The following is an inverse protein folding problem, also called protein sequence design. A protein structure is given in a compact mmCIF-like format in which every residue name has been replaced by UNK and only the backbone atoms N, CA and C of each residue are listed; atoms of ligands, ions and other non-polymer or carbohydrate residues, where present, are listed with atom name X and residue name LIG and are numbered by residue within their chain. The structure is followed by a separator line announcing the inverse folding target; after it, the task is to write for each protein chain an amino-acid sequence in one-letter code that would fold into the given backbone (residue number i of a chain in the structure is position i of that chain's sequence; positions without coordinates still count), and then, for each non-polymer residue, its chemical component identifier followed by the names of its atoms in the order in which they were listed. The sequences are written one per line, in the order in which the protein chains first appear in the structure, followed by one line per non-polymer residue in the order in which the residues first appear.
data_IF_274336101900
#
_entry.id   IF_274336101900
#
_cell.length_a   1.000
_cell.length_b   1.000
_cell.length_c   1.000
_cell.angle_alpha   90.00
_cell.angle_beta   90.00
_cell.angle_gamma   90.00
#
_symmetry.space_group_name_H-M   'P 1'
#
loop_
_entity.id
_entity.type
_entity.pdbx_description
1 polymer ?
#
# COMPACT_ATOMS: atom_id res chain seq x y z
N UNK A 1 16.59 -12.50 11.46
CA UNK A 1 16.26 -10.98 11.37
C UNK A 1 15.40 -10.91 10.23
N UNK A 2 14.33 -9.82 10.18
CA UNK A 2 13.92 -9.54 9.05
C UNK A 2 13.90 -7.86 8.92
N UNK A 3 14.28 -7.82 7.85
CA UNK A 3 14.98 -6.34 7.02
C UNK A 3 13.19 -5.93 6.48
N UNK A 4 12.71 -4.77 6.87
CA UNK A 4 11.27 -4.06 7.04
C UNK A 4 10.49 -4.42 7.61
N UNK A 5 9.41 -3.66 8.01
CA UNK A 5 8.18 -3.01 9.02
C UNK A 5 6.34 -2.72 8.63
N UNK A 6 5.90 -3.75 6.78
CA UNK A 6 5.08 -3.28 6.54
C UNK A 6 4.52 -4.66 6.37
N UNK A 7 2.97 -5.25 5.88
CA UNK A 7 2.66 -6.36 5.99
C UNK A 7 3.53 -7.93 5.79
N UNK A 8 4.24 -7.74 4.76
CA UNK A 8 4.95 -9.28 4.89
C UNK A 8 5.89 -9.33 5.75
N UNK A 9 6.55 -7.75 6.47
CA UNK A 9 7.40 -8.33 7.65
C UNK A 9 6.78 -8.67 8.68
N UNK A 10 5.99 -8.30 9.43
CA UNK A 10 5.17 -8.49 10.58
C UNK A 10 4.44 -9.97 10.32
N UNK A 11 4.15 -10.15 9.24
CA UNK A 11 3.43 -11.36 8.87
C UNK A 11 4.83 -12.92 8.66
N UNK A 12 5.94 -12.39 8.53
CA UNK A 12 7.09 -13.21 8.50
C UNK A 12 7.59 -13.10 10.16
N UNK A 13 7.46 -11.97 10.43
CA UNK A 13 7.72 -12.01 12.65
C UNK A 13 6.73 -12.86 13.47
N UNK A 14 5.59 -12.72 12.65
CA UNK A 14 4.69 -13.39 13.55
C UNK A 14 5.11 -15.07 13.22
N UNK A 15 5.23 -15.17 12.20
CA UNK A 15 5.25 -17.07 12.07
C UNK A 15 6.80 -17.25 12.34
N UNK A 16 7.71 -16.58 12.25
CA UNK A 16 8.86 -17.38 12.75
C UNK A 16 8.70 -17.15 14.04
N UNK A 17 8.25 -16.64 14.85
CA UNK A 17 8.16 -16.33 16.44
C UNK A 17 7.27 -17.28 16.98
N UNK A 18 5.91 -17.82 15.82
CA UNK A 18 5.18 -18.88 16.69
C UNK A 18 6.02 -20.22 16.54
N UNK A 19 7.06 -20.26 15.79
CA UNK A 19 7.86 -21.40 15.70
C UNK A 19 9.13 -21.48 16.35
N UNK A 20 8.94 -20.52 17.23
CA UNK A 20 10.36 -20.75 18.14
C UNK A 20 11.28 -20.06 17.74
N UNK A 21 11.43 -18.83 16.78
CA UNK A 21 12.88 -18.41 16.39
C UNK A 21 12.91 -17.08 17.39
N UNK A 22 13.81 -17.00 17.32
CA UNK A 22 14.31 -15.37 17.96
C UNK A 22 14.65 -14.44 16.80
N UNK A 23 13.54 -13.38 16.86
CA UNK A 23 13.36 -12.95 15.58
C UNK A 23 13.72 -11.15 16.15
N UNK A 24 13.87 -10.59 15.16
CA UNK A 24 14.76 -9.10 15.32
C UNK A 24 14.11 -8.63 14.06
N UNK A 25 13.28 -7.63 14.04
CA UNK A 25 12.89 -6.59 13.22
C UNK A 25 13.58 -5.64 12.78
N UNK A 26 14.06 -4.93 11.64
CA UNK A 26 14.63 -3.95 11.31
C UNK A 26 14.23 -3.18 10.80
N UNK A 27 13.17 -1.99 11.28
CA UNK A 27 12.72 -0.76 10.85
C UNK A 27 13.55 0.20 10.08
N UNK A 28 13.41 0.38 8.49
CA UNK A 28 14.24 1.69 8.12
C UNK A 28 13.76 2.97 8.26
N UNK A 29 11.64 3.40 8.21
CA UNK A 29 11.27 4.46 8.07
C UNK A 29 9.72 4.00 8.54
N UNK A 30 9.07 4.92 8.91
CA UNK A 30 7.93 4.85 9.85
C UNK A 30 6.39 3.68 8.92
N UNK A 31 5.78 3.41 9.39
CA UNK A 31 4.52 2.54 9.37
C UNK A 31 3.62 2.75 9.92
N UNK A 32 2.06 2.70 8.86
CA UNK A 32 1.17 3.34 9.37
C UNK A 32 0.80 1.98 10.07
N UNK A 33 0.11 1.25 11.13
CA UNK A 33 -0.85 0.57 11.76
C UNK A 33 -1.80 0.53 11.31
N UNK A 34 -2.81 -0.57 11.48
CA UNK A 34 -4.35 -0.14 11.14
C UNK A 34 -4.41 -1.75 11.94
N UNK A 35 -4.99 -1.88 13.16
CA UNK A 35 -5.78 -2.67 13.85
C UNK A 35 -7.21 -3.15 12.35
N UNK A 36 -6.79 -5.03 12.66
CA UNK A 36 -8.04 -5.36 11.22
C UNK A 36 -9.69 -4.84 12.00
N UNK A 37 -9.68 -5.38 13.13
CA UNK A 37 -11.17 -4.99 13.74
C UNK A 37 -11.51 -3.51 14.17
N UNK A 38 -10.29 -2.70 14.38
CA UNK A 38 -11.18 -1.61 13.73
C UNK A 38 -10.92 -0.67 12.75
N UNK A 39 -10.25 -1.34 11.59
CA UNK A 39 -10.42 -1.25 10.33
C UNK A 39 -11.44 -2.09 9.82
N UNK A 40 -12.05 -2.78 9.78
CA UNK A 40 -13.64 -3.49 9.60
C UNK A 40 -15.19 -2.62 10.19
N UNK A 41 -14.57 -2.77 11.80
CA UNK A 41 -15.92 -2.16 12.36
C UNK A 41 -16.06 -0.64 11.57
N UNK A 42 -15.08 0.36 12.04
CA UNK A 42 -15.37 1.49 11.92
C UNK A 42 -14.90 2.68 9.88
N UNK A 43 -14.07 1.97 9.48
CA UNK A 43 -13.84 2.01 8.39
C UNK A 43 -14.46 1.56 6.77
N UNK A 44 -15.20 0.60 7.46
CA UNK A 44 -15.76 -0.92 6.33
C UNK A 44 -16.83 -1.32 6.25
N UNK A 45 -17.56 -1.02 8.14
CA UNK A 45 -18.44 -2.13 8.19
C UNK A 45 -19.94 -1.06 7.67
N UNK A 46 -19.82 0.58 7.27
CA UNK A 46 -20.89 0.67 6.14
C UNK A 46 -21.31 0.51 5.16
N UNK A 47 -20.38 -0.44 5.01
CA UNK A 47 -20.24 -0.99 3.20
C UNK A 47 -20.41 -2.34 3.09
N UNK A 48 -19.53 -2.81 3.63
CA UNK A 48 -18.85 -4.46 3.75
C UNK A 48 -19.20 -4.95 5.18
N UNK A 49 -20.42 -4.83 5.76
CA UNK A 49 -20.74 -5.45 6.81
C UNK A 49 -21.87 -6.08 6.31
N UNK A 50 -22.58 -7.55 7.60
CA UNK A 50 -23.67 -8.66 7.66
C UNK A 50 -24.83 -7.50 7.55
N UNK A 51 -24.52 -6.19 8.55
CA UNK A 51 -25.57 -5.12 8.60
C UNK A 51 -25.91 -4.54 7.10
N UNK A 52 -25.02 -4.17 6.66
CA UNK A 52 -24.67 -3.27 5.68
C UNK A 52 -25.41 -4.09 4.25
N UNK A 53 -25.65 -5.81 4.58
CA UNK A 53 -25.68 -6.62 3.43
C UNK A 53 -27.45 -6.62 3.68
N UNK A 54 -27.96 -6.35 4.70
CA UNK A 54 -29.50 -6.57 5.27
C UNK A 54 -29.97 -5.77 5.38
N UNK A 55 -29.29 -4.15 5.33
CA UNK A 55 -29.76 -2.91 4.74
C UNK A 55 -30.18 -2.70 3.32
N UNK A 56 -29.60 -4.06 2.38
CA UNK A 56 -29.74 -3.80 0.85
C UNK A 56 -28.64 -3.07 -0.01
N UNK A 57 -27.71 -3.01 1.12
CA UNK A 57 -25.73 -3.07 0.23
C UNK A 57 -25.41 -3.76 -0.47
N UNK A 58 -25.65 -3.90 -1.65
CA UNK A 58 -24.88 -5.16 -2.31
C UNK A 58 -23.44 -5.26 -2.72
N UNK A 59 -22.71 -5.71 -2.55
CA UNK A 59 -21.17 -5.77 -3.18
C UNK A 59 -20.96 -5.16 -4.49
N UNK A 60 -21.75 -4.87 -5.15
CA UNK A 60 -22.00 -4.19 -6.52
C UNK A 60 -21.73 -2.27 -6.03
N UNK A 61 -23.09 -2.33 -4.98
CA UNK A 61 -23.72 -1.41 -4.77
C UNK A 61 -22.62 -0.47 -4.05
N UNK A 62 -21.95 -1.07 -2.58
CA UNK A 62 -20.70 -0.78 -2.30
C UNK A 62 -19.48 -0.31 -3.13
N UNK A 63 -19.13 -1.25 -3.77
CA UNK A 63 -18.27 -1.11 -5.14
C UNK A 63 -18.43 0.13 -5.30
N UNK A 64 -19.40 0.54 -6.04
CA UNK A 64 -19.57 1.70 -7.10
C UNK A 64 -20.10 2.92 -6.32
N UNK A 65 -20.22 3.12 -4.71
CA UNK A 65 -20.45 3.89 -3.79
C UNK A 65 -18.95 4.73 -3.34
N UNK A 66 -18.31 2.93 -3.18
CA UNK A 66 -16.53 3.66 -2.72
C UNK A 66 -15.79 4.49 -4.16
N UNK A 67 -16.13 3.72 -5.05
CA UNK A 67 -15.12 4.63 -6.38
C UNK A 67 -16.07 5.54 -6.60
N UNK A 68 -17.12 6.29 -6.60
CA UNK A 68 -17.93 7.04 -6.40
C UNK A 68 -17.03 8.40 -5.99
N UNK A 69 -16.12 8.13 -4.89
CA UNK A 69 -15.83 8.98 -4.53
C UNK A 69 -14.20 9.58 -5.13
N UNK A 70 -13.79 10.73 -5.73
CA UNK A 70 -12.87 11.36 -6.49
C UNK A 70 -11.60 11.04 -5.53
N UNK A 71 -10.97 10.48 -5.72
CA UNK A 71 -9.40 10.10 -4.90
C UNK A 71 -8.99 11.82 -4.42
N UNK A 72 -8.70 13.08 -5.41
CA UNK A 72 -8.47 13.55 -4.98
C UNK A 72 -9.40 14.33 -3.13
N UNK A 73 -10.23 14.43 -2.88
CA UNK A 73 -11.08 14.89 -2.19
C UNK A 73 -11.45 13.29 -0.56
N UNK A 74 -10.57 12.35 -0.95
CA UNK A 74 -11.04 11.26 0.08
C UNK A 74 -10.14 10.80 1.17
N UNK A 75 -8.96 11.79 1.40
CA UNK A 75 -8.48 12.23 2.66
C UNK A 75 -9.15 12.80 3.68
N UNK A 76 -9.92 13.87 2.96
CA UNK A 76 -11.54 14.46 4.30
C UNK A 76 -12.25 13.64 4.52
N UNK A 77 -12.61 12.16 4.14
CA UNK A 77 -13.32 11.23 4.50
C UNK A 77 -12.44 10.06 5.61
N UNK A 78 -11.55 10.12 4.72
CA UNK A 78 -10.51 8.83 5.83
C UNK A 78 -10.22 9.73 7.23
N UNK A 79 -9.97 11.32 7.34
CA UNK A 79 -9.34 11.99 8.50
C UNK A 79 -9.85 11.43 9.60
N UNK A 80 -11.38 11.90 9.04
CA UNK A 80 -12.57 11.64 10.84
C UNK A 80 -12.18 10.11 11.16
N UNK A 81 -12.43 9.33 9.98
CA UNK A 81 -12.56 7.84 10.12
C UNK A 81 -10.90 7.11 11.49
N UNK A 82 -9.38 7.70 10.17
CA UNK A 82 -8.65 7.41 11.66
C UNK A 82 -8.50 8.02 12.69
N UNK A 83 -8.98 9.10 13.00
CA UNK A 83 -9.21 9.94 13.94
C UNK A 83 -9.90 8.97 15.05
N UNK A 84 -11.26 8.33 14.56
CA UNK A 84 -11.70 7.37 15.72
C UNK A 84 -10.82 6.30 15.90
N UNK A 85 -10.33 5.41 14.94
CA UNK A 85 -9.39 4.17 15.19
C UNK A 85 -8.36 4.47 15.92
N UNK A 86 -8.15 5.71 16.02
CA UNK A 86 -6.49 6.46 17.25
C UNK A 86 -6.91 6.13 18.38
N UNK A 87 -8.38 6.78 18.56
CA UNK A 87 -8.77 6.86 20.08
C UNK A 87 -9.44 5.51 20.41
N UNK A 88 -10.01 4.87 19.63
CA UNK A 88 -10.22 3.70 19.91
C UNK A 88 -9.07 2.92 20.45
N UNK A 89 -7.73 2.31 20.00
CA UNK A 89 -6.96 1.52 19.76
C UNK A 89 -5.75 2.74 20.52
N UNK A 90 -6.32 3.65 21.34
CA UNK A 90 -5.07 4.46 22.11
C UNK A 90 -3.99 3.46 22.56
N UNK A 91 -4.49 2.63 23.57
CA UNK A 91 -3.59 1.80 24.71
C UNK A 91 -2.51 0.91 23.66
N UNK A 92 -2.87 0.36 22.45
CA UNK A 92 -2.11 0.14 20.89
C UNK A 92 -0.97 0.89 21.07
N UNK A 93 -1.21 1.67 20.03
CA UNK A 93 -0.56 2.55 19.99
C UNK A 93 0.46 3.28 20.61
N UNK A 94 0.16 3.64 21.72
CA UNK A 94 1.02 3.78 23.49
C UNK A 94 2.02 2.56 23.25
N UNK A 95 1.44 1.67 23.40
CA UNK A 95 2.85 0.25 23.85
C UNK A 95 3.57 0.08 22.27
N UNK A 96 2.98 0.18 21.39
CA UNK A 96 3.80 0.50 20.10
C UNK A 96 5.16 1.78 20.36
N UNK A 97 4.89 3.08 20.39
CA UNK A 97 5.48 4.10 20.57
C UNK A 97 6.42 3.54 21.72
N UNK A 98 6.46 2.84 22.73
CA UNK A 98 6.94 2.58 24.12
C UNK A 98 7.54 1.94 23.40
N UNK A 99 7.41 0.67 22.62
CA UNK A 99 8.27 0.16 22.30
C UNK A 99 9.23 0.22 21.38
N UNK A 100 9.27 1.76 20.83
CA UNK A 100 10.28 2.31 19.87
C UNK A 100 10.09 2.23 18.48
N UNK A 101 8.52 2.09 17.94
CA UNK A 101 7.94 1.63 17.27
C UNK A 101 7.72 2.98 16.48
N UNK A 102 8.45 3.06 15.11
CA UNK A 102 8.10 4.29 14.01
C UNK A 102 6.70 4.41 13.42
N UNK A 103 5.61 4.54 13.73
CA UNK A 103 4.25 4.88 14.00
C UNK A 103 3.76 6.18 13.19
N UNK A 104 3.31 6.46 12.09
CA UNK A 104 2.63 7.55 11.34
C UNK A 104 1.13 6.93 11.20
N UNK A 105 0.49 8.51 11.01
CA UNK A 105 -0.90 8.21 9.82
C UNK A 105 -1.30 8.58 9.02
N UNK A 106 0.36 8.65 7.88
CA UNK A 106 0.36 9.71 6.71
C UNK A 106 0.37 11.36 7.02
N UNK A 107 1.12 11.51 5.45
CA UNK A 107 1.78 12.74 5.85
C UNK A 107 0.62 14.09 6.31
N UNK A 108 -0.60 13.44 6.04
CA UNK A 108 -1.99 14.18 6.10
C UNK A 108 -3.38 13.55 7.13
N UNK A 109 -2.58 12.97 7.71
CA UNK A 109 -3.61 12.01 9.11
C UNK A 109 -4.46 11.30 8.50
N UNK A 110 -4.47 10.81 6.93
CA UNK A 110 -5.76 9.87 6.37
C UNK A 110 -5.29 8.69 6.52
N UNK A 111 -4.17 8.34 6.72
CA UNK A 111 -4.00 6.72 7.40
C UNK A 111 -3.76 6.21 6.32
N UNK A 112 -4.24 4.34 6.36
CA UNK A 112 -3.50 3.39 5.61
C UNK A 112 -4.00 3.92 3.95
N UNK A 113 -5.46 4.03 3.89
CA UNK A 113 -6.62 4.19 2.49
C UNK A 113 -5.40 5.25 1.70
N UNK A 114 -5.20 6.49 2.21
CA UNK A 114 -4.40 7.51 1.31
C UNK A 114 -3.02 6.98 1.50
N UNK A 115 -2.10 6.39 2.14
CA UNK A 115 -1.22 6.05 2.22
C UNK A 115 -1.05 4.36 0.90
N UNK A 116 -2.00 3.79 0.97
CA UNK A 116 -2.40 2.44 -0.39
C UNK A 116 -2.03 3.29 -1.61
N UNK A 117 -3.07 4.52 -1.55
CA UNK A 117 -3.31 5.00 -3.24
C UNK A 117 -2.56 5.96 -3.54
N UNK A 118 -1.54 6.54 -2.96
CA UNK A 118 -0.33 7.48 -2.84
C UNK A 118 0.81 6.83 -3.24
N UNK A 119 1.27 5.38 -2.65
CA UNK A 119 2.63 4.66 -2.50
C UNK A 119 2.64 3.06 -2.94
N UNK A 120 1.29 2.32 -2.43
CA UNK A 120 1.18 0.88 -2.26
C UNK A 120 1.83 0.47 -1.47
N UNK A 121 2.25 0.98 -0.53
CA UNK A 121 3.17 0.67 0.97
C UNK A 121 3.40 1.61 1.76
N UNK A 122 3.93 1.53 2.86
CA UNK A 122 3.61 1.87 4.40
C UNK A 122 3.37 1.64 5.19
N UNK A 123 2.02 0.94 5.10
CA UNK A 123 1.44 0.39 6.26
C UNK A 123 0.91 -1.27 6.52
N UNK A 124 0.46 -1.57 7.42
CA UNK A 124 0.37 -3.37 7.75
C UNK A 124 -0.93 -2.96 8.50
N UNK A 125 -1.72 -3.94 8.00
CA UNK A 125 -3.52 -4.04 8.62
C UNK A 125 -3.12 -5.26 9.57
N UNK A 126 -2.83 -4.60 10.76
CA UNK A 126 -2.78 -6.10 12.09
C UNK A 126 -3.86 -7.19 12.19
N UNK A 127 -3.02 -8.34 12.58
CA UNK A 127 -3.96 -9.36 12.86
C UNK A 127 -3.39 -10.15 14.03
N UNK A 128 -2.32 -9.23 14.89
CA UNK A 128 -2.02 -9.90 15.87
C UNK A 128 -0.38 -9.43 16.31
N UNK A 129 0.30 -9.47 15.17
CA UNK A 129 1.60 -9.86 15.14
C UNK A 129 2.42 -8.55 15.89
N UNK A 130 1.85 -7.33 15.69
CA UNK A 130 2.14 -6.02 16.13
C UNK A 130 2.15 -5.75 17.80
N UNK A 131 1.55 -7.04 18.03
CA UNK A 131 1.64 -6.89 19.48
C UNK A 131 2.58 -7.72 19.78
N UNK A 132 3.15 -8.44 19.25
CA UNK A 132 4.67 -9.39 19.90
C UNK A 132 5.99 -8.05 19.72
N UNK A 133 5.66 -7.08 18.66
CA UNK A 133 6.74 -6.13 18.62
C UNK A 133 6.59 -5.18 20.05
N UNK A 134 5.23 -4.55 20.45
CA UNK A 134 4.63 -4.01 21.15
C UNK A 134 5.29 -4.45 22.41
N UNK A 135 5.01 -5.67 22.70
CA UNK A 135 5.53 -6.26 23.76
C UNK A 135 7.14 -6.97 23.99
N UNK A 136 7.67 -6.39 22.73
CA UNK A 136 9.13 -7.37 23.12
C UNK A 136 8.89 -8.67 22.52
N UNK A 137 8.49 -9.52 22.19
CA UNK A 137 8.60 -11.21 21.90
C UNK A 137 8.96 -11.12 20.44
N UNK A 138 9.43 -9.84 19.97
CA UNK A 138 10.01 -9.73 18.44
C UNK A 138 10.69 -8.64 18.51
N UNK A 139 12.08 -8.53 18.76
CA UNK A 139 13.14 -7.61 18.82
C UNK A 139 12.81 -6.33 17.75
N UNK A 140 13.06 -5.22 18.45
CA UNK A 140 12.68 -4.09 17.20
C UNK A 140 14.22 -3.09 17.31
N UNK A 141 14.82 -2.83 15.84
CA UNK A 141 15.96 -2.47 15.54
C UNK A 141 15.70 -1.35 14.83
N UNK A 142 15.85 -0.04 14.64
CA UNK A 142 15.55 1.11 13.78
C UNK A 142 17.26 1.77 13.00
N UNK A 143 17.24 1.38 12.05
CA UNK A 143 18.15 1.46 11.12
C UNK A 143 17.94 1.78 9.16
N UNK A 144 18.98 1.88 9.03
CA UNK A 144 18.84 1.28 7.41
C UNK A 144 20.40 0.11 7.37
N UNK A 145 20.16 -0.65 6.85
CA UNK A 145 21.22 -1.64 6.56
C UNK A 145 21.89 -0.81 5.66
N UNK A 146 23.25 -0.88 5.77
CA UNK A 146 24.80 -0.56 4.90
C UNK A 146 24.52 -2.31 4.36
N UNK A 147 25.38 -2.93 4.95
CA UNK A 147 25.44 -4.66 4.25
C UNK A 147 25.72 -5.56 5.54
N UNK A 148 26.03 -6.37 4.48
CA UNK A 148 25.53 -8.13 4.99
C UNK A 148 27.00 -8.75 5.56
N UNK A 149 27.19 -9.31 6.57
CA UNK A 149 28.55 -10.10 6.77
C UNK A 149 27.93 -11.80 7.00
N UNK A 150 28.98 -12.56 7.48
CA UNK A 150 28.97 -14.12 7.51
C UNK A 150 28.21 -14.45 8.17
N UNK A 151 27.87 -13.32 9.33
CA UNK A 151 27.45 -13.59 10.88
C UNK A 151 26.18 -13.01 11.23
N UNK A 152 26.02 -12.35 10.26
CA UNK A 152 24.78 -11.09 10.82
C UNK A 152 24.97 -9.40 9.51
N UNK A 153 24.21 -8.57 9.69
CA UNK A 153 24.00 -7.34 9.05
C UNK A 153 24.42 -5.96 9.75
N UNK A 154 25.09 -5.48 9.14
CA UNK A 154 25.65 -4.45 10.03
C UNK A 154 24.33 -2.85 8.91
N UNK A 155 24.36 -1.93 9.97
CA UNK A 155 23.71 -1.03 10.04
C UNK A 155 24.36 0.41 10.01
N UNK A 156 24.04 1.12 9.03
CA UNK A 156 25.07 2.29 8.78
C UNK A 156 25.53 3.73 9.75
N UNK A 157 24.85 3.22 11.13
CA UNK A 157 25.38 3.88 11.86
C UNK A 157 26.48 2.91 12.90
N UNK A 158 26.84 1.62 11.81
CA UNK A 158 27.93 1.16 12.65
C UNK A 158 27.83 -0.40 13.68
N UNK A 159 26.05 -0.43 14.09
CA UNK A 159 25.70 -1.23 14.69
C UNK A 159 25.32 -2.83 13.82
N UNK A 160 26.40 -3.62 14.67
CA UNK A 160 26.36 -5.06 14.39
C UNK A 160 25.08 -5.92 14.99
N UNK A 161 24.15 -6.92 13.97
CA UNK A 161 23.31 -7.44 14.64
C UNK A 161 24.00 -8.91 13.97
N UNK A 162 23.89 -10.06 14.87
CA UNK A 162 23.95 -11.07 14.60
C UNK A 162 22.80 -11.91 13.93
N UNK A 163 22.52 -12.74 12.78
CA UNK A 163 21.76 -13.50 12.72
C UNK A 163 22.02 -14.65 11.75
N UNK A 164 21.30 -15.72 11.75
CA UNK A 164 21.38 -17.19 11.03
C UNK A 164 20.55 -16.72 10.08
N UNK A 165 19.48 -16.31 9.97
CA UNK A 165 18.93 -16.14 8.72
C UNK A 165 18.18 -15.00 8.34
N UNK A 166 18.83 -14.03 7.49
CA UNK A 166 18.30 -12.49 7.08
C UNK A 166 16.72 -12.94 6.06
N UNK A 167 15.62 -12.14 6.12
CA UNK A 167 14.37 -12.04 5.50
C UNK A 167 14.50 -10.87 4.95
N UNK A 168 14.14 -10.52 3.53
CA UNK A 168 14.38 -9.25 2.95
C UNK A 168 12.61 -9.22 2.69
N UNK A 169 12.30 -8.17 3.71
CA UNK A 169 10.66 -7.95 3.70
C UNK A 169 10.37 -6.45 3.35
N UNK A 170 11.27 -5.88 2.01
CA UNK A 170 11.37 -4.26 2.00
C UNK A 170 10.63 -4.09 0.57
N UNK A 171 9.36 -4.71 0.42
CA UNK A 171 8.43 -4.57 -0.75
C UNK A 171 8.98 -4.46 -2.12
N UNK A 172 8.36 -4.02 -3.24
CA UNK A 172 8.45 -4.24 -4.62
C UNK A 172 8.39 -3.34 -4.84
N UNK A 173 9.10 -2.61 -6.08
CA UNK A 173 9.40 -1.60 -6.89
C UNK A 173 7.89 -1.17 -7.77
N UNK A 174 7.52 -0.38 -8.35
CA UNK A 174 6.67 0.21 -9.45
C UNK A 174 6.29 -0.88 -10.32
N UNK A 175 5.46 -1.37 -10.92
CA UNK A 175 4.91 -2.41 -11.51
C UNK A 175 5.18 -2.09 -13.22
N UNK A 176 5.55 -0.77 -13.28
CA UNK A 176 6.59 -0.65 -14.64
C UNK A 176 8.14 -1.25 -14.68
N UNK A 177 8.61 -1.57 -13.51
CA UNK A 177 9.98 -2.18 -13.35
C UNK A 177 9.58 -4.11 -14.38
N UNK A 178 8.53 -4.12 -13.97
CA UNK A 178 7.97 -5.41 -14.18
C UNK A 178 7.77 -5.29 -15.66
N UNK A 179 7.03 -4.35 -16.34
CA UNK A 179 6.67 -4.10 -17.58
C UNK A 179 8.62 -4.16 -18.42
N UNK A 180 9.61 -3.78 -17.85
CA UNK A 180 11.02 -3.56 -18.06
C UNK A 180 11.57 -5.17 -18.33
N UNK A 181 11.61 -6.27 -16.96
CA UNK A 181 11.40 -7.00 -17.25
C UNK A 181 11.04 -8.12 -18.31
N UNK A 182 9.67 -7.88 -18.21
CA UNK A 182 8.89 -8.86 -19.23
C UNK A 182 8.88 -8.49 -20.49
N UNK A 183 9.42 -6.88 -21.07
CA UNK A 183 9.28 -6.73 -22.72
C UNK A 183 10.13 -5.69 -22.95
N UNK A 184 10.70 -4.62 -22.39
CA UNK A 184 11.94 -4.05 -22.65
C UNK A 184 12.14 -3.12 -21.55
N UNK A 185 13.19 -2.25 -21.12
CA UNK A 185 13.87 -1.05 -20.55
C UNK A 185 12.88 -0.01 -21.50
N UNK A 186 13.19 0.27 -22.43
CA UNK A 186 12.57 1.03 -23.12
C UNK A 186 10.98 1.79 -23.29
N UNK A 187 10.19 0.13 -23.08
CA UNK A 187 8.62 0.16 -22.88
C UNK A 187 8.41 1.05 -21.68
N UNK A 188 9.34 0.29 -21.13
CA UNK A 188 8.72 0.54 -19.32
C UNK A 188 9.24 2.02 -18.99
N UNK A 189 10.16 2.69 -19.97
CA UNK A 189 10.19 4.25 -19.54
C UNK A 189 9.10 4.84 -20.33
N UNK A 190 9.03 4.42 -21.41
CA UNK A 190 7.73 5.32 -22.14
C UNK A 190 6.40 5.16 -21.53
N UNK A 191 5.99 4.21 -20.82
CA UNK A 191 5.03 4.18 -19.96
C UNK A 191 4.90 4.54 -18.81
N UNK A 192 6.27 4.90 -17.59
CA UNK A 192 7.02 6.08 -16.51
C UNK A 192 6.08 4.86 -15.56
N UNK A 193 5.83 5.50 -14.13
CA UNK A 193 5.53 5.10 -12.75
C UNK A 193 4.03 4.68 -12.93
N UNK A 194 3.76 3.28 -12.66
CA UNK A 194 2.48 2.70 -12.64
C UNK A 194 2.27 2.71 -10.83
N UNK A 195 0.85 3.51 -10.23
CA UNK A 195 0.39 3.45 -9.44
C UNK A 195 0.67 4.71 -8.49
N UNK A 196 0.02 5.01 -7.57
CA UNK A 196 -0.13 6.54 -7.27
C UNK A 196 -0.74 7.42 -7.62
N UNK A 197 -1.32 8.44 -6.69
CA UNK A 197 -2.52 9.37 -7.10
C UNK A 197 -1.54 11.05 -7.50
N UNK A 198 -1.55 10.94 -9.24
CA UNK A 198 -0.18 11.82 -9.79
C UNK A 198 0.87 12.70 -8.74
N UNK A 199 1.57 12.98 -8.79
CA UNK A 199 2.84 13.58 -8.40
C UNK A 199 2.04 14.26 -7.23
N UNK A 200 1.23 14.94 -7.02
CA UNK A 200 0.37 15.65 -6.25
C UNK A 200 1.74 17.18 -6.39
N UNK A 201 2.22 17.60 -7.06
CA UNK A 201 3.66 18.39 -7.38
C UNK A 201 3.35 19.04 -8.85
N UNK A 202 3.97 20.42 -8.88
CA UNK A 202 3.68 21.00 -10.29
C UNK A 202 4.34 20.32 -11.47
N UNK A 203 5.07 19.25 -11.20
CA UNK A 203 5.40 18.10 -12.27
C UNK A 203 4.27 17.31 -13.05
N UNK A 204 3.20 17.40 -12.16
CA UNK A 204 2.32 16.13 -12.81
C UNK A 204 0.86 17.04 -12.41
N UNK A 205 0.82 18.01 -13.09
CA UNK A 205 -0.37 18.71 -13.41
C UNK A 205 -1.67 18.21 -14.20
N UNK A 206 -2.82 18.41 -14.14
CA UNK A 206 -3.48 18.00 -14.93
C UNK A 206 -4.82 17.45 -15.05
N UNK A 207 -5.30 16.51 -15.67
CA UNK A 207 -6.39 15.71 -15.54
C UNK A 207 -6.58 15.12 -14.93
N UNK A 208 -4.76 14.23 -14.62
CA UNK A 208 -4.31 12.93 -13.92
C UNK A 208 -3.89 13.07 -12.42
N UNK A 209 -4.29 14.52 -11.89
CA UNK A 209 -4.10 14.99 -10.63
C UNK A 209 -4.80 14.29 -9.61
N UNK A 210 -4.45 13.42 -8.80
CA UNK A 210 -5.69 12.68 -8.14
C UNK A 210 -5.81 11.66 -8.05
N UNK A 211 -5.59 11.22 -9.61
CA UNK A 211 -6.09 9.36 -10.35
C UNK A 211 -4.68 8.55 -10.07
N UNK A 212 -5.32 7.55 -10.28
CA UNK A 212 -4.13 5.93 -10.26
C UNK A 212 -3.27 6.18 -11.68
N UNK A 213 -1.98 6.64 -11.38
CA UNK A 213 -1.39 6.27 -12.82
C UNK A 213 -1.07 5.12 -13.65
N UNK A 214 -1.55 4.52 -14.92
CA UNK A 214 -1.59 4.12 -15.67
C UNK A 214 -2.29 2.66 -15.20
N UNK A 215 -3.66 2.86 -14.26
CA UNK A 215 -4.31 2.17 -14.24
C UNK A 215 -5.49 1.80 -14.57
N UNK A 216 -5.81 0.66 -14.84
CA UNK A 216 -7.51 0.38 -15.92
C UNK A 216 -7.73 1.06 -16.76
N UNK A 217 -6.48 2.11 -17.17
CA UNK A 217 -6.96 2.82 -18.42
C UNK A 217 -5.82 2.60 -19.46
N UNK A 218 -5.54 2.84 -20.95
CA UNK A 218 -4.95 3.26 -21.46
C UNK A 218 -3.30 3.84 -21.19
N UNK A 219 -2.47 3.18 -21.71
CA UNK A 219 -1.05 3.94 -21.46
C UNK A 219 -0.65 4.40 -22.65
N UNK A 220 0.68 5.04 -22.38
CA UNK A 220 1.89 5.46 -23.80
C UNK A 220 2.06 4.18 -24.97
N UNK A 221 1.81 3.11 -23.83
CA UNK A 221 2.57 1.86 -24.70
C UNK A 221 0.81 1.28 -25.44
N UNK A 222 1.10 1.31 -26.38
CA UNK A 222 0.11 1.01 -27.24
C UNK A 222 -0.15 -1.00 -26.90
N UNK A 223 -1.57 -1.21 -26.57
CA UNK A 223 -1.98 -2.35 -26.22
C UNK A 223 -1.36 -3.32 -24.70
N UNK A 224 -0.62 -2.41 -24.05
CA UNK A 224 -0.34 -2.49 -22.61
C UNK A 224 -1.10 -1.68 -21.42
N UNK A 225 -1.73 -2.78 -20.82
CA UNK A 225 -2.69 -1.78 -19.48
C UNK A 225 -2.43 -2.74 -18.12
N UNK A 226 -2.20 -1.82 -17.30
CA UNK A 226 -2.02 -2.71 -15.96
C UNK A 226 -3.51 -2.77 -15.03
N UNK A 227 -3.25 -4.17 -14.34
CA UNK A 227 -4.81 -4.24 -13.68
C UNK A 227 -4.11 -4.57 -12.39
N UNK A 228 -5.18 -4.24 -11.21
CA UNK A 228 -4.25 -4.41 -10.10
C UNK A 228 -5.52 -3.93 -8.90
N UNK A 229 -4.66 -3.37 -7.91
CA UNK A 229 -5.08 -2.54 -6.54
C UNK A 229 -5.91 -3.91 -5.90
N UNK A 230 -6.24 -3.20 -4.67
CA UNK A 230 -6.78 -5.05 -3.32
C UNK A 230 -8.27 -4.94 -4.50
N UNK A 231 -8.59 -5.99 -3.71
CA UNK A 231 -10.01 -6.39 -4.08
C UNK A 231 -10.97 -5.66 -4.68
N UNK A 232 -11.82 -5.23 -4.30
CA UNK A 232 -12.91 -4.18 -4.16
C UNK A 232 -12.32 -3.72 -5.78
N UNK A 233 -11.59 -2.72 -5.52
CA UNK A 233 -10.80 -1.83 -6.86
C UNK A 233 -11.09 -3.00 -7.99
N UNK A 234 -10.31 -3.65 -7.62
CA UNK A 234 -10.00 -5.28 -8.83
C UNK A 234 -11.22 -5.37 -9.10
N UNK A 235 -11.85 -5.91 -8.39
CA UNK A 235 -13.59 -6.42 -8.82
C UNK A 235 -14.18 -5.09 -9.78
N UNK A 236 -14.26 -3.95 -9.12
CA UNK A 236 -15.09 -3.07 -10.18
C UNK A 236 -14.28 -2.24 -10.96
N UNK A 237 -13.04 -2.07 -11.19
CA UNK A 237 -12.29 -1.39 -12.42
C UNK A 237 -11.85 -2.52 -13.44
N UNK A 238 -11.93 -3.99 -13.25
CA UNK A 238 -11.75 -4.66 -14.00
C UNK A 238 -13.00 -4.78 -14.96
N UNK A 239 -14.30 -4.30 -14.53
CA UNK A 239 -15.37 -3.80 -15.62
C UNK A 239 -15.05 -2.73 -16.34
N UNK A 240 -14.57 -1.56 -16.25
CA UNK A 240 -14.05 -0.42 -17.24
C UNK A 240 -13.34 -0.55 -17.85
N UNK A 241 -12.01 -1.60 -17.71
CA UNK A 241 -10.87 -2.35 -18.21
C UNK A 241 -11.30 -3.04 -18.89
N UNK A 242 -12.37 -3.97 -19.17
CA UNK A 242 -12.95 -5.15 -20.16
C UNK A 242 -13.91 -3.81 -21.05
N UNK A 243 -14.40 -3.54 -20.60
CA UNK A 243 -15.44 -2.33 -21.70
C UNK A 243 -14.34 -1.65 -22.67
N UNK A 244 -12.95 -1.08 -22.28
CA UNK A 244 -12.05 -0.41 -23.23
C UNK A 244 -11.62 -1.38 -24.15
N UNK A 245 -11.42 -2.88 -23.38
CA UNK A 245 -10.77 -3.75 -24.49
C UNK A 245 -11.60 -4.33 -25.41
N UNK A 246 -12.75 -4.42 -25.01
CA UNK A 246 -13.91 -4.88 -25.60
C UNK A 246 -14.42 -3.59 -26.93
N UNK A 247 -14.18 -2.05 -26.54
CA UNK A 247 -14.72 -1.08 -27.32
C UNK A 247 -13.65 -1.25 -28.84
N UNK A 248 -12.11 -1.64 -28.37
CA UNK A 248 -11.25 -1.43 -29.39
C UNK A 248 -11.41 -2.71 -30.20
N UNK A 249 -11.50 -4.06 -29.69
CA UNK A 249 -12.10 -5.10 -30.26
C UNK A 249 -12.75 -5.25 -31.35
N UNK A 250 -13.93 -4.01 -31.04
CA UNK A 250 -15.21 -4.06 -31.62
C UNK A 250 -15.11 -2.42 -32.61
N UNK A 251 -13.97 -1.83 -32.30
CA UNK A 251 -13.83 -0.90 -33.19
C UNK A 251 -15.02 0.16 -33.15
N UNK A 252 -15.24 0.40 -31.51
CA UNK A 252 -16.37 1.68 -31.22
C UNK A 252 -15.03 2.46 -30.73
N UNK A 253 -15.13 3.36 -31.25
CA UNK A 253 -14.61 5.14 -30.47
C UNK A 253 -14.44 4.93 -29.39
N UNK A 254 -13.50 4.68 -28.28
CA UNK A 254 -13.50 5.34 -27.07
C UNK A 254 -12.25 6.20 -27.23
N UNK A 255 -12.78 7.50 -26.72
CA UNK A 255 -11.55 8.37 -26.73
C UNK A 255 -11.45 8.73 -25.59
N UNK A 256 -9.76 8.78 -25.73
CA UNK A 256 -9.21 8.67 -24.23
C UNK A 256 -8.92 10.47 -23.91
N UNK A 257 -9.31 11.23 -23.04
CA UNK A 257 -8.50 12.75 -23.12
C UNK A 257 -7.34 12.90 -22.54
N UNK A 258 -6.34 12.88 -23.28
CA UNK A 258 -5.18 12.90 -23.06
C UNK A 258 -4.94 11.98 -22.46
N UNK A 259 -3.38 10.78 -23.06
CA UNK A 259 -2.46 10.07 -22.22
C UNK A 259 -1.82 11.21 -21.40
N UNK A 260 -1.28 10.20 -19.92
CA UNK A 260 -0.43 10.92 -18.95
C UNK A 260 0.65 11.43 -19.99
N UNK A 261 0.89 12.48 -19.74
CA UNK A 261 2.59 12.51 -20.01
C UNK A 261 3.31 11.59 -18.89
N UNK A 262 5.00 11.09 -19.22
CA UNK A 262 5.76 10.57 -18.47
C UNK A 262 6.07 12.19 -17.25
N UNK A 263 5.79 12.17 -16.37
CA UNK A 263 6.79 13.39 -15.97
C UNK A 263 7.87 12.91 -14.92
N UNK A 264 7.76 11.64 -14.35
CA UNK A 264 8.50 10.76 -13.42
C UNK A 264 9.76 10.07 -14.46
N UNK A 265 10.35 10.90 -14.70
CA UNK A 265 11.76 9.90 -15.19
C UNK A 265 13.06 10.43 -14.35
N UNK A 266 12.69 10.44 -13.05
CA UNK A 266 13.82 10.33 -12.40
C UNK A 266 13.42 9.70 -10.87
#
# INVERSE_FOLDING_TARGET
MVIGSNNSAFDICGALWENGADVTMVQRSSTHISRSDSLMEIALSGLYSEEAVAAGMTTEKADLTFASVPYRIMHIFQIPVYEQMRERDKDFYERLEKAGFDHDWGDDNSGLFMKYLRRGSGYYIDVGAADLVANGDVKLVRGQVDHLTETGVVLEDGTELPADLVVYATGYNSMNGWAADLISPEVADKVGKCWGLGSGTTKDPGPWEGEERNMWKPTQQEALWFHGGNLHQSRHYSLYLALQLKAREASIPAPVYGLQEVHHRS
#
